data_IF_677568608642
#
_entry.id   IF_677568608642
#
_cell.length_a   1.000
_cell.length_b   1.000
_cell.length_c   1.000
_cell.angle_alpha   90.00
_cell.angle_beta   90.00
_cell.angle_gamma   90.00
#
_symmetry.space_group_name_H-M   'P 1'
#
loop_
_entity.id
_entity.type
_entity.pdbx_description
1 polymer ?
#
# COMPACT_ATOMS: atom_id res chain seq x y z
N UNK A 1 23.89 -19.52 1.10
CA UNK A 1 22.75 -17.93 1.38
C UNK A 1 22.05 -18.01 0.51
N UNK A 2 20.28 -18.18 1.46
CA UNK A 2 19.32 -17.79 0.38
C UNK A 2 19.24 -16.50 0.50
N UNK A 3 19.19 -15.97 -0.82
CA UNK A 3 18.81 -14.89 -1.41
C UNK A 3 17.32 -14.18 -0.77
N UNK A 4 17.23 -13.47 0.53
CA UNK A 4 15.60 -13.26 0.85
C UNK A 4 15.14 -13.06 -0.17
N UNK A 5 15.33 -12.81 -1.59
CA UNK A 5 13.76 -12.28 -2.98
C UNK A 5 13.75 -13.62 -3.42
N UNK A 6 14.14 -14.58 -2.92
CA UNK A 6 13.55 -16.12 -3.00
C UNK A 6 12.08 -16.46 -2.39
N UNK A 7 11.35 -15.65 -1.65
CA UNK A 7 10.17 -15.82 -1.20
C UNK A 7 8.68 -16.10 -2.27
N UNK A 8 8.21 -16.97 -2.10
CA UNK A 8 6.74 -17.21 -2.95
C UNK A 8 6.04 -16.24 -2.89
N UNK A 9 5.81 -16.43 -4.04
CA UNK A 9 4.51 -14.96 -3.79
C UNK A 9 3.13 -15.31 -4.48
N UNK A 10 1.89 -15.27 -3.46
CA UNK A 10 1.15 -15.78 -4.12
C UNK A 10 0.35 -15.57 -5.07
N UNK A 11 -0.49 -16.27 -6.08
CA UNK A 11 -1.08 -15.73 -7.37
C UNK A 11 -2.09 -14.53 -7.18
N UNK A 12 -2.62 -14.20 -5.89
CA UNK A 12 -3.28 -13.31 -5.35
C UNK A 12 -2.49 -11.99 -4.73
N UNK A 13 -1.48 -12.40 -4.98
CA UNK A 13 -0.98 -10.82 -4.89
C UNK A 13 -0.98 -10.19 -6.19
N UNK A 14 -1.29 -8.74 -5.38
CA UNK A 14 -1.77 -7.76 -6.58
C UNK A 14 -0.65 -6.62 -6.86
N UNK A 15 0.08 -6.18 -5.50
CA UNK A 15 1.06 -5.26 -5.35
C UNK A 15 2.70 -6.49 -4.84
N UNK A 16 3.11 -6.78 -5.77
CA UNK A 16 4.28 -7.48 -5.21
C UNK A 16 5.55 -7.04 -4.25
N UNK A 17 5.48 -5.37 -4.72
CA UNK A 17 6.71 -5.10 -4.04
C UNK A 17 6.59 -4.36 -2.32
N UNK A 18 4.93 -4.54 -2.27
CA UNK A 18 4.29 -4.49 -0.55
C UNK A 18 4.59 -5.60 -0.65
N UNK A 19 4.48 -6.77 -1.33
CA UNK A 19 3.91 -8.26 -0.36
C UNK A 19 5.59 -8.05 0.39
N UNK A 20 6.90 -8.42 -1.10
CA UNK A 20 7.65 -8.57 -0.64
C UNK A 20 8.45 -8.05 0.71
N UNK A 21 8.68 -6.53 0.68
CA UNK A 21 8.89 -5.30 1.65
C UNK A 21 8.25 -5.80 2.88
N UNK A 22 6.88 -5.76 2.85
CA UNK A 22 6.13 -6.60 4.17
C UNK A 22 6.62 -7.51 4.78
N UNK A 23 7.10 -8.60 4.04
CA UNK A 23 7.22 -10.02 4.41
C UNK A 23 8.67 -9.90 5.04
N UNK A 24 9.34 -9.29 4.49
CA UNK A 24 10.36 -8.96 5.55
C UNK A 24 10.61 -8.38 6.68
N UNK A 25 10.09 -7.26 6.61
CA UNK A 25 9.48 -7.05 8.27
C UNK A 25 9.09 -8.36 8.89
N UNK A 26 8.19 -8.54 8.45
CA UNK A 26 7.87 -9.71 9.30
C UNK A 26 8.83 -10.70 9.86
N UNK A 27 9.75 -10.76 8.49
CA UNK A 27 10.68 -11.96 8.94
C UNK A 27 11.57 -11.26 10.29
N UNK A 28 11.92 -10.01 10.14
CA UNK A 28 12.76 -9.41 11.24
C UNK A 28 12.35 -9.12 12.59
N UNK A 29 10.67 -9.28 12.53
CA UNK A 29 9.82 -8.87 13.58
C UNK A 29 9.33 -10.56 14.28
N UNK A 30 10.34 -11.36 14.52
CA UNK A 30 9.66 -12.47 15.12
C UNK A 30 9.37 -12.46 16.15
N UNK A 31 8.29 -13.23 17.54
CA UNK A 31 8.53 -13.06 18.92
C UNK A 31 9.98 -13.37 19.59
N UNK A 32 9.88 -13.15 20.37
CA UNK A 32 11.52 -13.50 21.13
C UNK A 32 11.21 -14.87 21.77
N UNK A 33 12.22 -15.88 21.19
CA UNK A 33 11.97 -17.07 20.92
C UNK A 33 11.65 -17.80 22.92
N UNK A 34 12.21 -16.96 23.77
CA UNK A 34 11.66 -17.25 25.31
C UNK A 34 10.39 -16.54 26.40
N UNK A 35 9.92 -15.38 25.50
CA UNK A 35 8.99 -14.66 25.89
C UNK A 35 8.19 -14.31 24.55
N UNK A 36 7.36 -15.00 23.87
CA UNK A 36 6.56 -15.04 22.91
C UNK A 36 5.39 -13.70 22.77
N UNK A 37 5.40 -13.14 23.84
CA UNK A 37 4.59 -11.84 24.38
C UNK A 37 5.40 -10.56 23.85
N UNK A 38 6.89 -10.85 23.61
CA UNK A 38 7.73 -9.97 23.21
C UNK A 38 8.17 -10.03 21.71
N UNK A 39 8.69 -8.61 21.22
CA UNK A 39 9.10 -8.50 20.50
C UNK A 39 10.93 -9.01 19.89
N UNK A 40 11.45 -10.11 19.39
CA UNK A 40 13.13 -10.52 19.37
C UNK A 40 14.09 -9.78 18.49
N UNK A 41 12.95 -8.43 17.62
CA UNK A 41 13.70 -7.74 17.02
C UNK A 41 14.49 -6.56 17.16
N UNK A 42 15.84 -6.58 17.60
CA UNK A 42 16.80 -5.32 18.39
C UNK A 42 16.25 -4.22 18.36
N UNK A 43 15.14 -3.93 16.99
CA UNK A 43 15.00 -2.25 16.99
C UNK A 43 13.71 -2.01 17.81
N UNK A 44 13.04 -2.84 18.60
CA UNK A 44 12.06 -3.28 19.04
C UNK A 44 11.98 -3.93 20.45
N UNK A 45 12.78 -4.21 20.85
CA UNK A 45 13.54 -5.38 21.60
C UNK A 45 13.06 -5.23 23.23
N UNK A 46 12.21 -6.11 23.82
CA UNK A 46 11.50 -6.47 24.68
C UNK A 46 10.12 -5.59 24.94
N UNK A 47 9.98 -5.03 23.29
CA UNK A 47 8.65 -4.44 23.12
C UNK A 47 7.49 -5.86 23.47
N UNK A 48 6.17 -5.25 23.62
CA UNK A 48 5.09 -6.02 23.35
C UNK A 48 4.88 -7.09 21.52
N UNK A 49 4.59 -8.22 21.72
CA UNK A 49 4.59 -8.62 20.67
C UNK A 49 3.11 -8.97 20.01
N UNK A 50 2.69 -8.58 18.75
CA UNK A 50 3.11 -8.11 17.98
C UNK A 50 3.21 -6.85 18.25
N UNK A 51 4.60 -5.97 18.35
CA UNK A 51 4.90 -4.83 17.96
C UNK A 51 4.08 -3.89 16.77
N UNK A 52 4.24 -2.35 16.69
CA UNK A 52 3.89 -1.67 15.68
C UNK A 52 4.27 -1.84 14.46
N UNK A 53 5.57 -2.06 14.52
CA UNK A 53 5.79 -2.34 12.65
C UNK A 53 5.29 -3.99 12.45
N UNK A 54 5.52 -5.07 13.36
CA UNK A 54 4.92 -6.52 12.87
C UNK A 54 3.66 -5.93 12.48
N UNK A 55 2.56 -4.99 13.22
CA UNK A 55 1.42 -5.36 12.58
C UNK A 55 1.65 -4.47 11.90
N UNK A 56 1.43 -3.32 11.37
CA UNK A 56 1.83 -2.75 10.01
C UNK A 56 1.89 -3.69 9.29
N UNK A 57 3.35 -4.45 8.90
CA UNK A 57 3.93 -5.03 7.87
C UNK A 57 2.98 -6.80 7.97
N UNK A 58 2.12 -6.99 8.93
CA UNK A 58 0.78 -7.90 8.41
C UNK A 58 -0.36 -7.41 7.67
N UNK A 59 -0.93 -5.59 8.16
CA UNK A 59 -1.72 -5.36 7.50
C UNK A 59 -1.08 -5.24 6.23
N UNK A 60 0.11 -4.56 5.59
CA UNK A 60 0.73 -4.25 4.12
C UNK A 60 0.26 -5.46 3.47
N UNK A 61 0.72 -6.91 4.10
CA UNK A 61 0.65 -8.16 3.29
C UNK A 61 -0.63 -8.30 2.90
N UNK A 62 -1.61 -8.22 3.84
CA UNK A 62 -3.19 -7.84 4.01
C UNK A 62 -3.41 -7.09 2.24
N UNK A 63 -2.93 -5.94 2.30
CA UNK A 63 -3.17 -5.05 1.56
C UNK A 63 -2.65 -5.05 0.19
N UNK A 64 -1.36 -6.00 0.04
CA UNK A 64 -1.02 -6.51 -1.07
C UNK A 64 -1.65 -7.75 -2.13
N UNK A 65 -2.34 -7.88 -1.40
CA UNK A 65 -3.34 -9.47 -2.05
C UNK A 65 -4.71 -8.76 -2.19
N UNK A 66 -5.02 -7.66 -1.69
CA UNK A 66 -6.35 -6.89 -2.08
C UNK A 66 -6.28 -6.29 -3.47
N UNK A 67 -7.29 -6.70 -4.27
CA UNK A 67 -6.89 -5.53 -5.63
C UNK A 67 -7.27 -4.17 -5.14
N UNK A 68 -6.16 -3.43 -5.00
CA UNK A 68 -6.36 -2.24 -4.88
C UNK A 68 -7.27 -1.31 -5.83
N UNK A 69 -8.38 -1.07 -4.67
CA UNK A 69 -9.58 0.12 -5.69
C UNK A 69 -8.83 0.98 -6.69
N UNK A 70 -8.53 0.53 -7.85
CA UNK A 70 -8.44 1.72 -8.74
C UNK A 70 -9.06 3.10 -8.31
N UNK A 71 -8.51 3.77 -8.48
CA UNK A 71 -9.64 5.11 -7.90
C UNK A 71 -10.87 5.10 -9.34
N UNK A 72 -11.80 4.22 -9.36
CA UNK A 72 -12.90 4.11 -10.61
C UNK A 72 -13.57 5.36 -10.72
N UNK A 73 -13.54 5.85 -11.07
CA UNK A 73 -13.96 7.69 -12.01
C UNK A 73 -12.33 7.80 -11.43
N UNK A 74 -12.43 9.38 -12.80
CA UNK A 74 -11.82 10.29 -12.83
C UNK A 74 -12.37 10.93 -12.30
N UNK A 75 -11.71 11.80 -11.31
CA UNK A 75 -12.49 12.94 -10.35
C UNK A 75 -12.99 13.57 -10.94
N UNK A 76 -14.63 13.40 -11.16
CA UNK A 76 -15.52 14.93 -11.91
C UNK A 76 -15.36 16.09 -10.86
N UNK A 77 -14.24 17.13 -11.00
CA UNK A 77 -14.00 18.04 -10.49
C UNK A 77 -14.97 18.92 -10.97
N UNK A 78 -16.04 19.16 -10.19
CA UNK A 78 -17.39 19.89 -11.04
C UNK A 78 -16.66 21.25 -10.26
N UNK A 79 -16.22 22.13 -11.02
CA UNK A 79 -15.81 23.54 -11.91
C UNK A 79 -16.84 24.37 -11.45
N UNK A 80 -16.71 25.14 -10.76
CA UNK A 80 -18.25 26.46 -10.40
C UNK A 80 -17.95 26.86 -12.14
N UNK A 81 -19.87 27.76 -12.27
CA UNK A 81 -19.32 28.32 -13.51
C UNK A 81 -19.16 29.82 -12.87
N UNK A 82 -17.69 30.05 -12.57
CA UNK A 82 -17.05 31.56 -12.48
C UNK A 82 -16.61 31.88 -14.26
N UNK A 83 -17.06 32.75 -14.36
CA UNK A 83 -16.27 33.59 -15.65
C UNK A 83 -14.96 33.70 -15.92
N UNK A 84 -14.03 32.53 -15.93
CA UNK A 84 -12.37 32.93 -15.83
C UNK A 84 -12.24 34.14 -16.68
N UNK A 85 -11.95 35.27 -16.19
CA UNK A 85 -11.52 36.64 -17.06
C UNK A 85 -10.41 36.29 -16.74
N UNK A 86 -9.60 35.44 -17.98
CA UNK A 86 -8.23 35.55 -18.11
C UNK A 86 -8.10 34.65 -19.55
N UNK A 87 -6.77 34.70 -19.98
CA UNK A 87 -5.96 34.33 -21.30
C UNK A 87 -6.23 33.16 -21.54
N UNK A 88 -7.05 32.34 -20.95
CA UNK A 88 -7.14 30.65 -21.47
C UNK A 88 -8.48 30.62 -21.81
N UNK A 89 -8.51 30.63 -23.18
CA UNK A 89 -9.97 30.40 -23.55
C UNK A 89 -9.61 28.57 -23.85
N UNK A 90 -10.68 27.34 -23.31
CA UNK A 90 -11.02 26.07 -23.58
C UNK A 90 -11.29 26.20 -25.11
N UNK A 91 -10.93 24.59 -25.86
CA UNK A 91 -11.51 24.63 -26.94
C UNK A 91 -12.57 24.33 -26.89
N UNK A 92 -13.60 25.08 -27.31
CA UNK A 92 -15.31 24.25 -27.47
C UNK A 92 -15.03 22.77 -28.39
N UNK A 93 -15.79 22.18 -27.48
CA UNK A 93 -16.28 20.52 -28.06
C UNK A 93 -17.41 21.00 -29.08
N UNK A 94 -17.68 21.13 -30.30
CA UNK A 94 -18.73 21.20 -30.73
C UNK A 94 -19.45 20.00 -30.75
N UNK A 95 -20.45 20.15 -30.77
CA UNK A 95 -21.39 18.95 -30.18
C UNK A 95 -22.37 18.72 -32.01
N UNK A 96 -21.82 17.63 -32.84
CA UNK A 96 -22.47 16.90 -33.83
C UNK A 96 -23.46 16.67 -33.83
N UNK A 97 -24.63 17.49 -34.17
CA UNK A 97 -26.30 16.90 -34.69
C UNK A 97 -26.26 16.23 -35.67
N UNK A 98 -27.01 15.18 -35.20
CA UNK A 98 -27.24 13.96 -36.95
C UNK A 98 -28.67 14.86 -37.97
#
# INVERSE_FOLDING_TARGET
MVSPHRRAIPRTVTDVLLWLLASDVVAAHQPQPHWPDRCGNLRCAGEAYPCPPARDAHLARQAAIRPQSRPGGRARVSMPAYQVTGWFQPARTHPQAA
#
